data_IF_035283755347
#
_entry.id   IF_035283755347
#
_cell.length_a   1.000
_cell.length_b   1.000
_cell.length_c   1.000
_cell.angle_alpha   90.00
_cell.angle_beta   90.00
_cell.angle_gamma   90.00
#
_symmetry.space_group_name_H-M   'P 1'
#
loop_
_entity.id
_entity.type
_entity.pdbx_description
1 polymer ?
#
# COMPACT_ATOMS: atom_id res chain seq x y z
N UNK A 1 32.33 31.25 40.41
CA UNK A 1 32.89 31.79 39.01
C UNK A 1 32.26 32.62 38.39
N UNK A 2 32.91 34.03 38.13
CA UNK A 2 32.49 35.42 37.43
C UNK A 2 31.25 34.84 36.26
N UNK A 3 29.80 35.28 36.42
CA UNK A 3 29.40 35.40 35.46
C UNK A 3 29.45 35.78 34.00
N UNK A 4 30.15 36.74 34.39
CA UNK A 4 30.89 37.62 33.09
C UNK A 4 31.66 37.24 32.33
N UNK A 5 32.34 36.25 32.84
CA UNK A 5 33.66 35.03 32.34
C UNK A 5 32.85 34.47 31.67
N UNK A 6 32.06 33.86 32.27
CA UNK A 6 31.22 32.64 31.50
C UNK A 6 30.37 32.53 30.20
N UNK A 7 29.76 34.36 29.63
CA UNK A 7 29.10 34.69 28.80
C UNK A 7 30.01 35.34 28.36
N UNK A 8 31.42 35.38 28.32
CA UNK A 8 32.46 35.93 27.10
C UNK A 8 32.79 34.62 26.60
N UNK A 9 33.00 33.50 27.62
CA UNK A 9 33.43 31.78 26.88
C UNK A 9 32.23 31.37 25.88
N UNK A 10 30.92 31.93 26.12
CA UNK A 10 30.08 31.29 25.32
C UNK A 10 29.77 31.63 24.10
N UNK A 11 29.91 33.14 23.90
CA UNK A 11 30.02 34.28 22.49
C UNK A 11 31.35 33.39 21.92
N UNK A 12 32.65 33.33 22.72
CA UNK A 12 33.57 32.77 21.78
C UNK A 12 33.06 32.08 20.83
N UNK A 13 33.05 30.82 21.95
CA UNK A 13 32.47 29.20 21.37
C UNK A 13 31.71 29.74 20.12
N UNK A 14 30.50 30.43 20.55
CA UNK A 14 30.09 30.53 18.71
C UNK A 14 30.52 31.28 17.51
N UNK A 15 31.36 32.09 18.40
CA UNK A 15 32.35 32.89 17.02
C UNK A 15 33.18 31.46 16.31
N UNK A 16 33.69 30.72 16.81
CA UNK A 16 34.71 29.36 16.72
C UNK A 16 33.74 28.71 15.55
N UNK A 17 32.40 28.36 16.30
CA UNK A 17 31.29 27.44 15.21
C UNK A 17 31.07 28.54 14.10
N UNK A 18 30.94 29.87 14.26
CA UNK A 18 30.49 30.18 12.98
C UNK A 18 31.93 30.84 11.80
N UNK A 19 33.01 30.82 12.17
CA UNK A 19 33.63 31.21 11.45
C UNK A 19 35.14 29.54 11.11
N UNK A 20 33.80 28.20 11.75
CA UNK A 20 34.63 26.93 11.72
C UNK A 20 35.80 26.78 12.09
N UNK A 21 36.55 27.49 12.74
CA UNK A 21 37.96 27.27 13.41
C UNK A 21 37.69 25.55 14.05
N UNK A 22 36.53 25.41 14.68
CA UNK A 22 36.51 24.20 15.45
C UNK A 22 35.51 23.19 14.75
N UNK A 23 35.20 22.10 14.67
CA UNK A 23 34.21 21.22 14.59
C UNK A 23 33.55 21.07 15.12
N UNK A 24 31.92 21.35 14.44
CA UNK A 24 30.77 21.40 15.11
C UNK A 24 30.50 20.45 16.78
N UNK A 25 30.85 19.56 16.17
CA UNK A 25 30.77 18.28 17.80
C UNK A 25 31.58 18.50 18.94
N UNK A 26 32.91 18.91 18.59
CA UNK A 26 33.59 20.10 19.86
C UNK A 26 33.44 21.30 20.34
N UNK A 27 32.19 22.07 19.47
CA UNK A 27 31.62 22.82 20.27
C UNK A 27 30.73 22.73 20.95
N UNK A 28 29.63 21.65 20.52
CA UNK A 28 28.78 20.99 21.18
C UNK A 28 29.05 20.65 22.57
N UNK A 29 30.22 20.13 22.67
CA UNK A 29 30.84 19.27 23.91
C UNK A 29 30.98 20.51 24.90
N UNK A 30 31.70 21.50 24.10
CA UNK A 30 32.59 22.92 25.11
C UNK A 30 31.14 23.83 25.44
N UNK A 31 29.83 23.75 24.83
CA UNK A 31 28.79 24.66 25.11
C UNK A 31 28.28 23.65 26.11
N UNK A 32 28.29 22.59 26.13
CA UNK A 32 27.15 21.74 27.08
C UNK A 32 27.98 21.44 28.24
N UNK A 33 29.23 21.69 28.67
CA UNK A 33 30.12 22.16 29.79
C UNK A 33 29.54 23.21 30.59
N UNK A 34 29.48 24.44 29.86
CA UNK A 34 29.54 25.73 30.33
C UNK A 34 27.84 26.05 30.61
N UNK A 35 27.24 25.27 29.65
CA UNK A 35 25.45 25.56 29.53
C UNK A 35 24.74 25.53 31.24
N UNK A 36 24.41 26.04 32.38
CA UNK A 36 23.19 25.94 32.64
C UNK A 36 22.68 25.15 32.59
N UNK A 37 21.73 23.93 33.93
CA UNK A 37 21.10 23.18 33.53
C UNK A 37 19.66 23.68 32.82
N UNK A 38 19.40 25.22 32.86
CA UNK A 38 18.19 26.07 32.77
C UNK A 38 17.63 25.91 31.38
N UNK A 39 18.96 25.54 30.51
CA UNK A 39 19.37 26.38 29.28
C UNK A 39 19.29 24.89 28.29
N UNK A 40 18.80 23.85 29.06
CA UNK A 40 18.92 22.32 28.56
C UNK A 40 17.42 22.14 28.22
N UNK A 41 16.43 22.70 28.37
CA UNK A 41 15.48 22.70 27.96
C UNK A 41 14.79 23.33 26.63
N UNK A 42 15.30 24.00 26.55
CA UNK A 42 15.06 24.75 25.24
C UNK A 42 16.10 24.57 23.50
N UNK A 43 16.73 24.02 24.12
CA UNK A 43 17.27 23.88 22.24
C UNK A 43 17.96 22.26 21.78
N UNK A 44 16.96 21.29 22.75
CA UNK A 44 16.65 19.64 22.53
C UNK A 44 15.26 19.23 22.04
N UNK A 45 14.57 20.27 21.37
CA UNK A 45 13.06 19.66 20.70
C UNK A 45 12.91 19.36 18.90
N UNK A 46 14.09 19.14 18.91
CA UNK A 46 14.30 18.07 17.52
C UNK A 46 14.87 16.82 17.70
N UNK A 47 14.15 16.17 17.31
CA UNK A 47 14.39 14.77 16.75
C UNK A 47 13.98 13.57 17.74
N UNK A 48 13.03 13.89 18.51
CA UNK A 48 12.57 12.20 19.46
C UNK A 48 10.64 12.17 19.08
N UNK A 49 9.99 11.26 18.00
CA UNK A 49 9.00 11.36 18.19
C UNK A 49 8.21 10.73 19.38
N UNK A 50 9.06 10.27 20.28
CA UNK A 50 8.51 9.88 21.59
C UNK A 50 8.26 10.72 22.64
N UNK A 51 9.27 11.65 22.52
CA UNK A 51 8.91 12.74 23.91
C UNK A 51 8.14 13.47 23.28
N UNK A 52 7.54 14.08 21.94
CA UNK A 52 6.76 14.50 21.49
C UNK A 52 5.38 13.71 22.24
N UNK A 53 4.84 12.64 21.89
CA UNK A 53 4.19 11.66 22.09
C UNK A 53 3.87 11.88 23.77
N UNK A 54 4.73 11.64 24.90
CA UNK A 54 4.86 11.77 26.53
C UNK A 54 4.41 13.32 26.46
N UNK A 55 5.18 14.31 26.00
CA UNK A 55 4.81 15.36 26.14
C UNK A 55 3.17 16.17 25.78
N UNK A 56 2.33 15.16 24.76
CA UNK A 56 1.29 15.50 24.94
C UNK A 56 0.34 14.70 25.35
N UNK A 57 0.84 13.62 26.06
CA UNK A 57 -0.12 12.80 26.46
C UNK A 57 -0.13 13.70 28.41
N UNK A 58 0.41 14.59 28.28
CA UNK A 58 1.10 15.19 29.96
C UNK A 58 0.08 16.08 29.93
N UNK A 59 0.05 17.18 28.45
CA UNK A 59 -1.03 18.32 28.36
C UNK A 59 -2.24 17.52 27.73
N UNK A 60 -2.48 16.63 27.93
CA UNK A 60 -3.57 16.50 27.55
C UNK A 60 -4.84 16.59 28.56
N UNK A 61 -5.74 17.11 28.18
CA UNK A 61 -7.42 17.50 28.88
C UNK A 61 -8.19 15.79 29.33
N UNK A 62 -8.70 16.35 30.92
CA UNK A 62 -9.48 15.11 31.17
C UNK A 62 -10.29 14.18 29.82
N UNK A 63 -11.16 15.48 28.74
CA UNK A 63 -11.76 15.06 28.07
C UNK A 63 -11.15 14.00 27.26
N UNK A 64 -9.95 14.39 26.76
CA UNK A 64 -9.25 13.56 25.46
C UNK A 64 -9.00 12.02 25.86
N UNK A 65 -8.44 12.55 27.65
CA UNK A 65 -8.29 10.89 27.88
C UNK A 65 -9.22 10.16 28.14
N UNK A 66 -10.95 10.56 28.19
CA UNK A 66 -11.89 9.60 28.45
C UNK A 66 -12.33 9.18 26.96
N UNK A 67 -12.16 10.03 26.35
CA UNK A 67 -12.54 9.80 24.65
C UNK A 67 -11.42 8.37 23.91
N UNK A 68 -10.38 8.47 24.26
CA UNK A 68 -8.93 7.83 23.95
C UNK A 68 -9.38 6.37 24.70
N UNK A 69 -9.69 6.60 25.79
CA UNK A 69 -10.11 5.34 26.92
C UNK A 69 -11.10 4.81 26.52
N UNK A 70 -12.24 5.24 25.98
CA UNK A 70 -13.87 5.21 25.68
C UNK A 70 -13.75 4.63 24.40
N UNK A 71 -12.73 5.30 23.47
CA UNK A 71 -12.83 4.39 22.26
C UNK A 71 -11.76 3.19 22.15
N UNK A 72 -10.89 3.24 22.88
CA UNK A 72 -9.94 1.94 23.17
C UNK A 72 -10.86 1.01 23.55
N UNK A 73 -11.92 1.43 25.01
CA UNK A 73 -12.83 0.11 25.50
C UNK A 73 -13.58 -0.37 24.50
N UNK A 74 -13.94 0.87 23.29
CA UNK A 74 -15.55 0.29 22.81
C UNK A 74 -14.88 -1.09 21.47
N UNK A 75 -13.39 -0.57 20.76
CA UNK A 75 -13.02 -1.46 20.10
C UNK A 75 -12.60 -2.59 20.78
N UNK A 76 -12.42 -2.40 21.90
CA UNK A 76 -11.80 -3.71 22.62
C UNK A 76 -13.03 -4.62 22.68
N UNK A 77 -14.15 -3.99 23.45
CA UNK A 77 -15.25 -4.96 23.51
C UNK A 77 -16.05 -5.56 21.70
N UNK A 78 -16.07 -4.49 20.99
CA UNK A 78 -16.59 -4.93 19.20
C UNK A 78 -15.40 -6.27 18.85
N UNK A 79 -14.59 -6.18 19.43
CA UNK A 79 -13.18 -7.24 18.69
C UNK A 79 -13.45 -8.28 19.75
N UNK A 80 -13.77 -8.20 20.79
CA UNK A 80 -13.91 -9.70 22.00
C UNK A 80 -15.23 -10.32 21.62
N UNK A 81 -16.66 -9.34 21.42
CA UNK A 81 -17.87 -9.86 21.31
C UNK A 81 -18.38 -10.30 20.00
N UNK A 82 -17.30 -9.68 19.19
CA UNK A 82 -17.58 -10.15 17.62
C UNK A 82 -18.32 -11.43 17.13
N UNK A 83 -18.23 -12.13 17.59
CA UNK A 83 -18.48 -13.46 17.35
C UNK A 83 -20.09 -13.72 17.78
N UNK A 84 -20.09 -13.28 19.08
CA UNK A 84 -21.77 -12.84 19.55
C UNK A 84 -22.78 -12.05 18.93
N UNK A 85 -22.39 -11.38 17.75
CA UNK A 85 -22.97 -10.20 17.23
C UNK A 85 -24.06 -11.13 15.77
N UNK A 86 -25.39 -10.04 16.11
CA UNK A 86 -25.83 -11.00 14.61
C UNK A 86 -25.31 -10.76 13.32
N UNK A 87 -25.29 -11.65 12.41
CA UNK A 87 -24.66 -11.30 11.22
C UNK A 87 -24.48 -10.43 10.41
N UNK A 88 -25.82 -9.55 10.10
CA UNK A 88 -25.94 -7.97 10.03
C UNK A 88 -24.96 -6.89 10.45
N UNK A 89 -24.70 -7.11 11.73
CA UNK A 89 -24.07 -6.32 12.88
C UNK A 89 -22.68 -6.17 12.56
N UNK A 90 -21.74 -7.80 12.24
CA UNK A 90 -20.86 -7.90 11.98
C UNK A 90 -20.47 -7.46 10.77
N UNK A 91 -21.45 -7.51 9.56
CA UNK A 91 -21.12 -6.82 8.67
C UNK A 91 -20.97 -5.25 8.63
N UNK A 92 -21.78 -5.01 9.52
CA UNK A 92 -21.50 -3.56 9.64
C UNK A 92 -20.68 -2.85 10.17
N UNK A 93 -20.39 -3.64 11.24
CA UNK A 93 -18.99 -3.47 12.15
C UNK A 93 -17.44 -3.12 11.06
N UNK A 94 -17.76 -4.47 10.04
CA UNK A 94 -17.22 -4.48 8.89
C UNK A 94 -16.56 -3.57 8.04
N UNK A 95 -17.69 -3.09 7.52
CA UNK A 95 -18.06 -2.40 6.47
C UNK A 95 -17.98 -0.14 6.92
N UNK A 96 -18.54 -0.16 8.09
CA UNK A 96 -18.34 0.81 8.90
C UNK A 96 -16.53 1.00 9.14
N UNK A 97 -16.00 0.02 9.97
CA UNK A 97 -14.51 0.08 10.13
C UNK A 97 -13.96 0.68 8.55
N UNK A 98 -14.00 -0.73 8.06
CA UNK A 98 -13.35 -0.21 6.54
C UNK A 98 -13.39 1.36 5.91
N UNK A 99 -14.92 1.73 5.78
CA UNK A 99 -15.07 3.61 5.07
C UNK A 99 -14.65 4.13 6.23
N UNK A 100 -14.09 3.92 7.79
CA UNK A 100 -13.28 5.08 8.08
C UNK A 100 -12.24 4.95 7.92
N UNK A 101 -11.51 3.91 7.67
CA UNK A 101 -10.12 3.60 7.24
C UNK A 101 -9.52 4.09 6.13
N UNK A 102 -10.82 4.21 4.81
CA UNK A 102 -10.58 4.98 3.77
C UNK A 102 -10.95 6.29 4.00
N UNK A 103 -12.06 7.01 4.63
CA UNK A 103 -11.99 8.40 4.89
C UNK A 103 -10.80 9.22 5.98
N UNK A 104 -10.07 8.53 6.82
CA UNK A 104 -8.90 8.93 7.42
C UNK A 104 -7.79 8.72 6.58
N UNK A 105 -7.41 7.44 5.17
CA UNK A 105 -6.57 7.52 4.59
C UNK A 105 -6.55 8.30 3.76
N UNK A 106 -7.81 9.21 3.01
CA UNK A 106 -7.52 9.58 2.31
C UNK A 106 -7.28 11.31 2.82
N UNK A 107 -8.07 11.67 4.06
CA UNK A 107 -7.51 13.33 4.80
C UNK A 107 -5.91 13.00 4.82
N UNK A 108 -5.40 11.88 5.75
CA UNK A 108 -4.25 11.73 5.64
C UNK A 108 -3.13 11.65 4.08
N UNK A 109 -3.56 11.66 3.54
CA UNK A 109 -2.97 11.45 1.96
C UNK A 109 -2.32 12.93 1.70
N UNK A 110 -3.25 14.10 2.14
CA UNK A 110 -2.60 15.06 1.92
C UNK A 110 -1.39 15.72 2.53
N UNK A 111 -1.47 14.88 3.69
CA UNK A 111 -0.59 15.87 4.77
C UNK A 111 0.91 14.52 4.70
N UNK A 112 0.78 13.18 5.03
CA UNK A 112 1.99 12.14 4.41
C UNK A 112 0.92 11.58 3.41
N UNK A 113 1.63 11.64 2.11
CA UNK A 113 1.36 10.15 1.16
C UNK A 113 1.31 8.42 1.65
N UNK A 114 2.82 8.37 2.32
CA UNK A 114 3.19 7.05 2.81
C UNK A 114 1.66 6.31 3.59
N UNK A 115 1.51 7.62 4.87
CA UNK A 115 0.29 7.17 5.69
C UNK A 115 -0.91 7.18 5.45
N UNK A 116 -1.45 7.82 4.57
CA UNK A 116 -2.37 7.83 4.00
C UNK A 116 -2.57 6.82 3.30
N UNK A 117 -1.67 5.99 1.96
CA UNK A 117 -1.32 4.94 1.33
C UNK A 117 -2.01 3.92 2.40
N UNK A 118 -0.65 3.39 3.07
CA UNK A 118 -1.02 2.51 4.72
C UNK A 118 -1.97 2.11 5.34
N UNK A 119 -3.03 3.13 5.67
CA UNK A 119 -4.22 3.88 6.11
C UNK A 119 -4.95 2.95 5.16
N UNK A 120 -5.55 3.35 3.78
CA UNK A 120 -5.96 2.92 3.17
C UNK A 120 -6.14 1.42 2.57
N UNK A 121 -4.93 0.72 2.56
CA UNK A 121 -4.65 -0.41 1.74
C UNK A 121 -4.97 -0.91 3.58
N UNK A 122 -4.99 -0.91 4.77
CA UNK A 122 -5.70 -1.47 5.74
C UNK A 122 -6.95 -1.57 5.76
N UNK A 123 -7.61 -0.53 5.04
CA UNK A 123 -9.35 -0.67 4.89
C UNK A 123 -9.57 -1.52 4.35
N UNK A 124 -8.87 -2.05 2.88
CA UNK A 124 -8.94 -2.31 2.15
C UNK A 124 -8.90 -3.84 2.25
N UNK A 125 -8.01 -4.71 3.12
CA UNK A 125 -7.47 -5.62 4.02
C UNK A 125 -8.50 -5.70 5.11
N UNK A 126 -9.12 -5.46 5.75
CA UNK A 126 -9.91 -5.38 6.51
C UNK A 126 -11.57 -5.77 6.05
N UNK A 127 -12.10 -5.06 4.32
CA UNK A 127 -13.12 -5.38 3.58
C UNK A 127 -12.98 -7.11 3.75
N UNK A 128 -11.59 -7.20 2.73
CA UNK A 128 -11.27 -8.76 2.40
C UNK A 128 -11.58 -9.97 3.60
N UNK A 129 -10.35 -9.78 4.51
CA UNK A 129 -10.08 -9.95 5.46
C UNK A 129 -11.54 -10.34 7.04
N UNK A 130 -11.86 -9.71 7.21
CA UNK A 130 -13.06 -9.33 7.86
C UNK A 130 -14.15 -10.47 7.22
N UNK A 131 -14.23 -10.04 5.66
CA UNK A 131 -15.46 -10.85 4.92
C UNK A 131 -14.87 -12.30 4.83
N UNK A 132 -13.43 -12.60 5.01
CA UNK A 132 -13.23 -13.94 4.32
C UNK A 132 -13.12 -14.86 5.76
N UNK A 133 -12.89 -13.94 7.00
CA UNK A 133 -13.44 -14.56 8.15
C UNK A 133 -14.80 -14.38 8.67
N UNK A 134 -15.51 -13.81 8.43
CA UNK A 134 -17.23 -13.73 8.75
C UNK A 134 -17.63 -15.28 7.58
N UNK A 135 -16.89 -15.87 6.63
CA UNK A 135 -17.63 -16.56 5.58
C UNK A 135 -17.34 -18.22 6.12
N UNK A 136 -16.04 -17.96 6.43
CA UNK A 136 -15.68 -19.07 7.13
C UNK A 136 -16.66 -19.18 8.60
N UNK A 137 -16.80 -18.02 9.60
CA UNK A 137 -16.78 -18.59 11.15
C UNK A 137 -18.63 -19.48 10.77
N UNK A 138 -19.47 -18.55 9.63
CA UNK A 138 -20.42 -18.84 9.44
C UNK A 138 -20.70 -20.40 8.71
N UNK A 139 -19.65 -20.86 8.39
CA UNK A 139 -19.77 -22.25 7.79
C UNK A 139 -20.07 -22.15 5.86
N UNK A 140 -20.17 -20.87 5.79
CA UNK A 140 -20.74 -20.56 4.17
C UNK A 140 -19.14 -20.40 3.47
N UNK A 141 -18.31 -21.12 3.62
CA UNK A 141 -17.25 -21.54 3.26
C UNK A 141 -16.51 -22.05 1.64
N UNK A 142 -17.66 -22.36 1.31
CA UNK A 142 -17.70 -23.04 -0.13
C UNK A 142 -17.12 -21.84 -1.25
N UNK A 143 -16.52 -22.66 -1.96
CA UNK A 143 -15.67 -22.23 -3.20
C UNK A 143 -16.29 -20.91 -4.01
N UNK A 144 -17.13 -20.98 -4.28
CA UNK A 144 -18.52 -19.90 -4.59
C UNK A 144 -18.40 -18.48 -3.75
N UNK A 145 -18.55 -18.99 -2.88
CA UNK A 145 -18.69 -17.55 -2.05
C UNK A 145 -17.42 -16.98 -2.03
N UNK A 146 -16.26 -17.74 -1.54
CA UNK A 146 -14.57 -17.15 -1.32
C UNK A 146 -14.26 -16.81 -2.41
N UNK A 147 -14.80 -16.99 -3.81
CA UNK A 147 -14.44 -16.57 -5.29
C UNK A 147 -15.47 -15.10 -5.46
N UNK A 148 -16.50 -15.13 -4.58
CA UNK A 148 -17.76 -14.37 -4.94
C UNK A 148 -17.24 -12.53 -4.21
N UNK A 149 -16.41 -13.36 -2.89
CA UNK A 149 -15.99 -11.73 -2.05
C UNK A 149 -15.01 -11.42 -2.56
N UNK A 150 -13.78 -12.67 -3.18
CA UNK A 150 -12.49 -11.82 -3.42
C UNK A 150 -12.49 -11.14 -5.16
N UNK A 151 -13.98 -11.57 -5.91
CA UNK A 151 -13.92 -10.75 -7.48
C UNK A 151 -14.75 -9.00 -6.62
N UNK A 152 -15.54 -9.50 -5.92
CA UNK A 152 -15.97 -7.88 -5.15
C UNK A 152 -14.97 -6.89 -4.81
N UNK A 153 -13.92 -7.82 -4.10
CA UNK A 153 -13.37 -6.94 -3.20
C UNK A 153 -11.96 -6.78 -4.51
N UNK A 154 -11.64 -7.15 -5.27
CA UNK A 154 -11.18 -7.01 -6.52
C UNK A 154 -11.65 -5.45 -7.01
N UNK A 155 -13.38 -5.65 -7.58
CA UNK A 155 -13.75 -5.01 -7.97
C UNK A 155 -13.67 -3.23 -7.56
N UNK A 156 -13.40 -3.72 -6.36
CA UNK A 156 -14.08 -2.10 -5.41
C UNK A 156 -12.45 -1.82 -5.45
N UNK A 157 -11.54 -2.10 -5.11
CA UNK A 157 -10.01 -2.00 -5.49
C UNK A 157 -9.89 -0.83 -6.61
N UNK A 158 -9.99 -1.86 -7.39
CA UNK A 158 -9.94 -1.06 -9.13
C UNK A 158 -11.00 0.41 -9.42
N UNK A 159 -12.15 -0.08 -8.64
CA UNK A 159 -13.13 1.27 -8.63
C UNK A 159 -12.87 2.10 -7.87
N UNK A 160 -12.14 2.02 -6.79
CA UNK A 160 -11.51 3.37 -5.46
C UNK A 160 -10.20 3.55 -6.15
N UNK A 161 -9.81 2.41 -5.93
CA UNK A 161 -8.15 3.50 -7.20
C UNK A 161 -8.12 4.21 -8.09
N UNK A 162 -8.74 4.25 -9.25
CA UNK A 162 -9.24 4.51 -9.93
C UNK A 162 -9.81 6.07 -9.38
N UNK A 163 -11.02 6.06 -8.70
CA UNK A 163 -11.44 7.39 -8.26
C UNK A 163 -11.01 8.06 -7.60
N UNK A 164 -9.97 7.61 -6.51
CA UNK A 164 -8.86 8.11 -5.64
C UNK A 164 -7.82 8.57 -6.41
N UNK A 165 -7.50 7.82 -7.63
CA UNK A 165 -5.95 8.28 -8.08
C UNK A 165 -5.00 7.64 -7.48
N UNK A 166 -5.16 6.43 -6.86
CA UNK A 166 -4.21 5.82 -6.47
C UNK A 166 -3.79 4.37 -7.47
N UNK A 167 -2.35 4.37 -8.35
CA UNK A 167 -1.96 3.61 -9.35
C UNK A 167 -2.09 1.95 -8.83
N UNK A 168 -1.16 2.60 -7.34
CA UNK A 168 -0.56 1.09 -7.29
C UNK A 168 -2.24 0.43 -6.41
N UNK A 169 -3.09 1.00 -6.04
CA UNK A 169 -4.05 0.40 -5.78
C UNK A 169 -5.02 -0.49 -6.50
N UNK A 170 -5.26 0.46 -7.72
CA UNK A 170 -5.66 0.14 -9.07
C UNK A 170 -5.35 -1.29 -9.66
N UNK A 171 -4.06 -1.39 -9.28
CA UNK A 171 -2.93 -2.40 -9.76
C UNK A 171 -3.21 -3.47 -9.25
N UNK A 172 -3.52 -3.32 -7.77
CA UNK A 172 -3.41 -4.59 -7.09
C UNK A 172 -5.02 -5.09 -6.99
N UNK A 173 -5.99 -4.77 -7.16
CA UNK A 173 -6.89 -5.16 -7.78
C UNK A 173 -6.87 -5.81 -9.20
N UNK A 174 -6.38 -5.01 -10.33
CA UNK A 174 -6.39 -6.10 -11.58
C UNK A 174 -5.21 -7.63 -11.08
N UNK A 175 -4.55 -7.41 -10.30
CA UNK A 175 -3.87 -8.36 -9.87
C UNK A 175 -4.71 -9.61 -9.43
N UNK A 176 -5.32 -9.08 -8.19
CA UNK A 176 -6.70 -9.69 -7.70
C UNK A 176 -7.11 -10.46 -8.65
N UNK A 177 -8.24 -9.94 -9.62
CA UNK A 177 -8.94 -10.15 -10.51
C UNK A 177 -8.07 -11.13 -11.30
N UNK A 178 -7.06 -11.04 -11.87
CA UNK A 178 -5.89 -12.28 -12.40
C UNK A 178 -5.85 -13.69 -11.94
N UNK A 179 -5.96 -13.65 -10.54
CA UNK A 179 -5.85 -14.70 -9.65
C UNK A 179 -7.45 -14.85 -9.66
N UNK A 180 -7.75 -14.77 -9.16
CA UNK A 180 -9.52 -15.35 -9.13
C UNK A 180 -9.61 -15.85 -10.64
N UNK A 181 -9.19 -14.91 -11.48
CA UNK A 181 -9.93 -15.98 -13.14
C UNK A 181 -8.64 -16.80 -13.35
N UNK A 182 -7.37 -17.31 -12.92
CA UNK A 182 -6.68 -18.14 -12.73
C UNK A 182 -7.09 -19.54 -11.58
N UNK A 183 -7.47 -18.88 -10.82
CA UNK A 183 -8.34 -19.97 -9.57
C UNK A 183 -9.60 -20.79 -10.32
N UNK A 184 -10.06 -19.61 -11.08
CA UNK A 184 -11.74 -20.54 -11.43
C UNK A 184 -11.35 -20.78 -12.91
N UNK A 185 -10.00 -20.89 -13.35
CA UNK A 185 -10.23 -21.18 -14.85
C UNK A 185 -9.15 -22.45 -14.58
N UNK A 186 -8.37 -23.25 -13.40
CA UNK A 186 -8.10 -24.48 -12.79
C UNK A 186 -8.62 -25.18 -12.11
N UNK A 187 -10.53 -24.58 -11.58
CA UNK A 187 -11.37 -25.61 -11.51
C UNK A 187 -12.25 -26.30 -13.24
N UNK A 188 -12.16 -25.12 -13.82
CA UNK A 188 -12.85 -25.88 -14.99
C UNK A 188 -11.88 -26.38 -16.06
N UNK A 189 -10.69 -26.46 -16.01
CA UNK A 189 -9.72 -27.09 -16.85
C UNK A 189 -8.75 -28.26 -16.86
N UNK A 190 -8.76 -29.35 -15.86
CA UNK A 190 -8.46 -30.05 -15.60
C UNK A 190 -7.23 -30.68 -16.01
N UNK A 191 -7.71 -30.92 -17.64
CA UNK A 191 -6.62 -31.51 -18.69
C UNK A 191 -6.53 -31.16 -20.17
N UNK A 192 -6.72 -29.51 -19.74
CA UNK A 192 -6.27 -28.16 -20.61
C UNK A 192 -5.05 -28.69 -21.20
N UNK A 193 -4.47 -28.70 -22.85
CA UNK A 193 -3.23 -28.82 -22.97
C UNK A 193 -2.45 -27.29 -23.63
N UNK A 194 -1.10 -27.67 -23.98
CA UNK A 194 -0.95 -26.50 -23.92
C UNK A 194 -1.02 -25.04 -24.38
N UNK A 195 -1.40 -25.41 -25.48
CA UNK A 195 -2.28 -24.27 -26.35
C UNK A 195 -3.81 -24.11 -26.07
N UNK A 196 -4.55 -24.57 -25.47
CA UNK A 196 -5.82 -24.17 -24.65
C UNK A 196 -5.45 -23.14 -23.75
N UNK A 197 -4.18 -23.62 -23.04
CA UNK A 197 -3.79 -22.46 -22.07
C UNK A 197 -3.66 -21.50 -22.66
N UNK A 198 -3.01 -21.38 -23.13
CA UNK A 198 -2.28 -19.99 -24.26
C UNK A 198 -3.45 -19.15 -24.89
N UNK A 199 -4.46 -20.03 -25.43
CA UNK A 199 -5.89 -19.53 -25.91
C UNK A 199 -7.02 -18.84 -24.74
N UNK A 200 -6.59 -19.24 -23.67
CA UNK A 200 -7.71 -19.01 -22.72
C UNK A 200 -6.56 -17.19 -22.03
N UNK A 201 -5.59 -16.93 -22.18
CA UNK A 201 -4.89 -15.82 -21.54
C UNK A 201 -4.52 -14.59 -22.65
N UNK A 202 -3.71 -15.26 -23.73
CA UNK A 202 -3.00 -14.31 -24.72
C UNK A 202 -4.61 -13.36 -25.29
N UNK A 203 -5.94 -13.23 -25.57
CA UNK A 203 -7.06 -12.72 -25.72
C UNK A 203 -7.42 -11.40 -24.63
N UNK A 204 -6.81 -12.13 -23.60
CA UNK A 204 -7.32 -11.09 -22.23
C UNK A 204 -5.61 -10.16 -22.34
N UNK A 205 -4.44 -10.50 -22.40
CA UNK A 205 -3.36 -9.92 -22.83
C UNK A 205 -3.71 -8.74 -23.78
N UNK A 206 -3.99 -8.83 -24.68
CA UNK A 206 -4.58 -8.33 -26.04
C UNK A 206 -5.41 -7.02 -25.95
N UNK A 207 -6.50 -7.59 -24.99
CA UNK A 207 -7.52 -6.68 -24.37
C UNK A 207 -6.91 -5.89 -23.76
N UNK A 208 -5.99 -6.18 -22.59
CA UNK A 208 -5.65 -5.15 -21.70
C UNK A 208 -4.36 -4.26 -22.64
N UNK A 209 -4.03 -4.69 -22.99
CA UNK A 209 -3.26 -3.61 -24.57
C UNK A 209 -3.33 -2.58 -25.47
N UNK A 210 -4.71 -3.15 -25.49
CA UNK A 210 -5.65 -2.49 -26.45
C UNK A 210 -6.29 -1.03 -25.50
N UNK A 211 -7.02 -1.96 -24.63
CA UNK A 211 -7.53 -0.99 -23.21
C UNK A 211 -6.72 0.09 -22.75
N UNK A 212 -5.30 -0.26 -22.69
CA UNK A 212 -4.14 0.83 -22.35
C UNK A 212 -3.79 1.89 -22.69
N UNK A 213 -4.05 1.57 -24.44
CA UNK A 213 -4.16 2.24 -25.68
C UNK A 213 -5.23 2.93 -25.58
N UNK A 214 -6.52 2.67 -25.49
CA UNK A 214 -7.65 3.50 -25.21
C UNK A 214 -8.18 4.53 -24.58
N UNK A 215 -7.53 4.16 -23.06
CA UNK A 215 -7.54 5.06 -22.21
C UNK A 215 -6.69 5.56 -22.44
N UNK A 216 -4.98 5.70 -22.43
CA UNK A 216 -4.46 6.82 -22.74
C UNK A 216 -4.92 8.44 -22.78
N UNK A 217 -5.99 8.41 -24.10
CA UNK A 217 -6.83 9.23 -23.75
C UNK A 217 -7.72 10.31 -22.62
N UNK A 218 -8.06 9.47 -22.02
CA UNK A 218 -8.58 9.89 -20.90
C UNK A 218 -7.67 10.31 -19.16
N UNK A 219 -7.34 9.12 -19.39
CA UNK A 219 -5.98 9.17 -17.99
C UNK A 219 -4.94 8.36 -18.38
N UNK A 220 -3.52 8.73 -17.93
CA UNK A 220 -2.17 8.63 -18.33
C UNK A 220 -2.13 7.41 -17.47
N UNK A 221 -2.18 7.55 -15.94
CA UNK A 221 -2.09 6.76 -14.77
C UNK A 221 -2.96 5.54 -14.98
N UNK A 222 -4.41 5.42 -15.97
CA UNK A 222 -5.41 4.15 -16.02
C UNK A 222 -4.47 3.32 -17.13
N UNK A 223 -3.64 4.07 -18.04
CA UNK A 223 -3.34 3.25 -19.01
C UNK A 223 -2.07 2.47 -19.04
N UNK A 224 -1.13 3.49 -18.11
CA UNK A 224 0.03 3.13 -17.48
C UNK A 224 -0.11 1.28 -16.47
N UNK A 225 -1.09 1.45 -16.12
CA UNK A 225 -1.56 0.33 -15.11
C UNK A 225 -2.02 -0.92 -15.71
N UNK A 226 -3.29 -0.52 -16.91
CA UNK A 226 -3.69 -1.47 -18.27
C UNK A 226 -2.26 -2.13 -18.74
N UNK A 227 -1.21 -1.43 -18.96
CA UNK A 227 -0.34 -1.58 -19.81
C UNK A 227 0.94 -2.54 -18.46
N UNK A 228 0.84 -2.31 -17.71
CA UNK A 228 2.15 -3.29 -16.49
C UNK A 228 0.65 -4.46 -15.99
N UNK A 229 -0.45 -4.65 -16.08
CA UNK A 229 -1.50 -5.61 -16.13
C UNK A 229 -1.08 -6.15 -17.73
N UNK A 230 -1.37 -5.87 -18.69
CA UNK A 230 -1.03 -6.30 -19.80
C UNK A 230 0.55 -6.93 -19.70
N UNK A 231 1.10 -6.87 -20.07
CA UNK A 231 2.76 -7.40 -19.62
C UNK A 231 2.62 -8.50 -18.75
N UNK A 232 1.93 -8.26 -17.49
CA UNK A 232 1.82 -9.56 -16.48
C UNK A 232 1.15 -11.06 -17.51
N UNK A 233 -0.20 -10.62 -17.96
CA UNK A 233 -0.95 -11.34 -17.97
C UNK A 233 -0.43 -11.91 -19.94
N UNK A 234 0.60 -11.32 -20.44
CA UNK A 234 0.94 -12.02 -21.03
C UNK A 234 1.92 -13.13 -21.09
N UNK A 235 2.82 -13.44 -19.50
CA UNK A 235 3.66 -14.30 -19.00
C UNK A 235 2.68 -15.29 -18.30
N UNK A 236 1.31 -14.98 -18.38
CA UNK A 236 0.53 -15.56 -17.09
C UNK A 236 0.31 -17.49 -17.89
N UNK A 237 0.14 -17.72 -19.23
CA UNK A 237 0.08 -19.12 -19.43
C UNK A 237 1.15 -19.92 -19.25
N UNK A 238 2.21 -19.31 -19.05
CA UNK A 238 3.49 -20.06 -18.40
C UNK A 238 3.46 -20.54 -17.46
N UNK A 239 3.16 -19.45 -15.98
CA UNK A 239 2.94 -19.32 -14.92
C UNK A 239 2.20 -20.42 -14.65
N UNK A 240 1.09 -20.55 -15.32
CA UNK A 240 -0.33 -21.13 -15.16
C UNK A 240 -0.04 -23.12 -15.78
N UNK A 241 0.72 -23.03 -16.57
CA UNK A 241 0.94 -24.23 -16.95
C UNK A 241 1.95 -25.33 -16.06
N UNK A 242 3.13 -24.35 -15.52
CA UNK A 242 3.49 -24.75 -14.58
C UNK A 242 2.92 -25.18 -13.34
N UNK A 243 1.82 -24.14 -12.92
CA UNK A 243 1.41 -23.99 -11.41
C UNK A 243 0.40 -25.63 -11.18
N UNK A 244 -0.53 -25.35 -12.46
CA UNK A 244 -1.77 -26.57 -12.84
C UNK A 244 -1.42 -27.58 -13.84
N UNK A 245 -1.14 -27.73 -14.84
CA UNK A 245 -0.79 -28.50 -15.60
C UNK A 245 0.67 -29.45 -15.81
N UNK A 246 1.80 -29.03 -14.51
CA UNK A 246 3.05 -29.57 -15.00
C UNK A 246 3.17 -30.19 -16.57
N UNK A 247 3.43 -29.42 -17.12
CA UNK A 247 3.65 -29.46 -18.61
C UNK A 247 5.12 -28.60 -18.91
N UNK A 248 6.30 -29.45 -18.42
CA UNK A 248 7.51 -28.45 -18.88
C UNK A 248 8.32 -28.48 -19.76
N UNK A 249 7.36 -29.34 -20.95
CA UNK A 249 8.55 -29.60 -22.27
C UNK A 249 7.98 -28.04 -23.18
N UNK A 250 9.10 -27.75 -23.87
CA UNK A 250 9.39 -26.79 -24.55
C UNK A 250 9.06 -25.28 -23.49
N UNK A 251 8.74 -25.01 -22.78
CA UNK A 251 8.64 -23.95 -21.66
C UNK A 251 9.25 -22.51 -21.67
N UNK A 252 10.91 -23.27 -21.95
CA UNK A 252 11.90 -22.07 -22.03
C UNK A 252 11.62 -21.66 -23.86
N UNK A 253 12.01 -22.48 -24.23
CA UNK A 253 11.64 -22.04 -25.97
C UNK A 253 10.54 -21.48 -26.20
N UNK A 254 9.06 -21.59 -25.52
CA UNK A 254 7.64 -20.83 -25.50
C UNK A 254 8.15 -19.35 -25.04
N UNK A 255 9.26 -19.00 -23.66
CA UNK A 255 9.52 -17.78 -22.89
C UNK A 255 10.07 -17.08 -24.02
N UNK A 256 11.03 -17.55 -24.70
CA UNK A 256 12.35 -17.02 -24.87
C UNK A 256 11.42 -16.09 -26.53
N UNK A 257 10.40 -16.96 -27.12
CA UNK A 257 9.92 -16.54 -28.20
C UNK A 257 8.89 -15.45 -27.81
N UNK A 258 8.29 -15.70 -26.56
CA UNK A 258 7.80 -14.45 -26.04
C UNK A 258 8.37 -12.99 -25.84
N UNK A 259 9.40 -13.32 -25.20
CA UNK A 259 10.19 -12.32 -25.10
C UNK A 259 10.43 -11.54 -26.25
N UNK A 260 11.06 -12.57 -27.35
CA UNK A 260 11.35 -11.82 -28.84
C UNK A 260 10.24 -11.16 -29.29
N UNK A 261 9.00 -11.56 -29.22
CA UNK A 261 7.86 -11.18 -30.26
C UNK A 261 7.73 -9.68 -29.14
N UNK A 262 7.19 -9.73 -27.63
CA UNK A 262 7.04 -8.77 -27.03
C UNK A 262 8.35 -7.37 -27.02
N UNK A 263 9.62 -8.05 -27.05
CA UNK A 263 10.43 -6.92 -27.43
C UNK A 263 10.10 -6.27 -28.41
N UNK A 264 10.24 -7.23 -29.59
CA UNK A 264 10.04 -6.93 -31.05
C UNK A 264 8.61 -5.73 -31.20
N UNK A 265 7.38 -5.97 -30.85
CA UNK A 265 6.16 -5.08 -30.91
C UNK A 265 7.07 -3.70 -29.98
N UNK A 266 7.07 -3.97 -28.25
CA UNK A 266 8.06 -2.64 -28.32
C UNK A 266 8.88 -1.81 -28.71
N UNK A 267 9.54 -2.48 -29.12
CA UNK A 267 10.43 -1.56 -30.17
C UNK A 267 10.02 -1.03 -31.21
N UNK A 268 9.11 -1.76 -32.51
CA UNK A 268 8.15 -1.14 -33.53
C UNK A 268 7.60 -0.01 -32.79
N UNK A 269 6.81 0.14 -31.89
CA UNK A 269 5.99 0.77 -31.09
C UNK A 269 6.48 1.83 -29.76
N UNK A 270 7.99 1.81 -30.51
CA UNK A 270 8.72 2.90 -29.21
C UNK A 270 8.29 4.30 -29.53
N UNK A 271 8.06 5.12 -30.86
CA UNK A 271 7.73 5.89 -31.38
C UNK A 271 5.86 6.27 -30.62
N UNK A 272 5.26 5.03 -30.38
CA UNK A 272 4.25 5.75 -30.03
C UNK A 272 4.13 5.46 -28.31
N UNK A 273 4.53 4.36 -27.83
CA UNK A 273 5.26 4.32 -26.11
C UNK A 273 5.95 5.10 -25.79
N UNK A 274 7.23 5.54 -26.03
CA UNK A 274 7.40 6.60 -25.06
C UNK A 274 7.50 8.38 -25.22
N UNK A 275 5.73 8.33 -26.17
CA UNK A 275 5.49 9.58 -25.73
C UNK A 275 4.35 9.28 -24.05
N UNK A 276 4.46 7.97 -23.45
CA UNK A 276 3.26 7.92 -22.63
C UNK A 276 4.05 8.13 -21.29
N UNK A 277 5.60 7.85 -21.50
CA UNK A 277 6.54 7.57 -20.20
C UNK A 277 7.22 8.74 -19.99
N UNK A 278 7.07 10.27 -20.79
CA UNK A 278 6.96 12.03 -20.67
C UNK A 278 6.16 11.93 -20.25
#
# INVERSE_FOLDING_TARGET
MNEDRRQIIVKEIDHWRRSKLLPDQYCDFLLNLYADQDTIHTNKVQQNTVGKAIAAVQKATGMQWFLTFGTFTLISFVVLYFNEFHPLLQMAVVALGTVVFLRIGQRLRGRNEAAGLSITSTGMLLLLGGGLYMLNYHGLDHWGWRTGLLAFSAIFWITYGIAARIPALHFSGWLAVVLVYAWLLSEFTADSKWYEIQLYWLPIACLFGWGSWFMHRWSKAVSAVLFVTCSLVWFMPELYAVMFADVMAWLQLQLIIKIAIGGGLLFLMRKRWMVWVV
#
